data_IF_448255823848
#
_entry.id   IF_448255823848
#
_cell.length_a   1.000
_cell.length_b   1.000
_cell.length_c   1.000
_cell.angle_alpha   90.00
_cell.angle_beta   90.00
_cell.angle_gamma   90.00
#
_symmetry.space_group_name_H-M   'P 1'
#
loop_
_entity.id
_entity.type
_entity.pdbx_description
1 polymer ?
#
# COMPACT_ATOMS: atom_id res chain seq x y z
N UNK A 1 -11.12 11.58 10.00
CA UNK A 1 -11.36 10.60 9.07
C UNK A 1 -11.99 11.59 7.90
N UNK A 2 -11.65 11.80 6.46
CA UNK A 2 -12.21 12.63 5.71
C UNK A 2 -12.46 11.73 4.14
N UNK A 3 -12.75 12.39 3.00
CA UNK A 3 -12.95 11.23 1.92
C UNK A 3 -11.73 11.79 0.98
N UNK A 4 -10.92 12.64 1.53
CA UNK A 4 -9.35 13.31 0.78
C UNK A 4 -8.59 12.47 1.18
N UNK A 5 -7.10 11.91 0.56
CA UNK A 5 -6.37 11.36 0.53
C UNK A 5 -5.37 11.20 1.52
N UNK A 6 -4.70 10.53 2.91
CA UNK A 6 -4.59 10.60 3.69
C UNK A 6 -3.09 9.77 3.93
N UNK A 7 -2.03 9.77 3.42
CA UNK A 7 -0.96 9.31 4.30
C UNK A 7 -1.06 9.09 5.45
N UNK A 8 -0.42 7.44 5.66
CA UNK A 8 -0.98 6.69 7.02
C UNK A 8 0.62 5.79 7.35
N UNK A 9 1.53 5.71 6.06
CA UNK A 9 3.07 5.34 6.30
C UNK A 9 3.71 6.22 5.18
N UNK A 10 4.67 5.84 5.60
CA UNK A 10 5.83 6.03 4.33
C UNK A 10 7.44 5.77 4.77
N UNK A 11 8.00 4.97 3.57
CA UNK A 11 9.12 4.58 3.90
C UNK A 11 10.12 5.17 2.57
N UNK A 12 11.25 5.37 2.65
CA UNK A 12 12.12 6.63 1.87
C UNK A 12 13.03 5.13 1.15
N UNK A 13 13.12 5.30 -0.14
CA UNK A 13 13.66 4.18 -0.45
C UNK A 13 14.93 5.16 -1.28
N UNK A 14 15.84 5.04 -1.34
CA UNK A 14 17.26 5.30 -1.63
C UNK A 14 17.48 5.53 -3.18
N UNK A 15 17.94 6.60 -3.88
CA UNK A 15 18.49 6.45 -5.40
C UNK A 15 18.99 5.32 -5.90
N UNK A 16 18.64 4.59 -6.55
CA UNK A 16 19.28 3.56 -7.51
C UNK A 16 19.17 2.13 -6.13
N UNK A 17 18.17 2.10 -5.17
CA UNK A 17 17.85 0.98 -4.32
C UNK A 17 17.00 -0.24 -4.88
N UNK A 18 16.20 0.30 -5.99
CA UNK A 18 15.27 -0.30 -6.55
C UNK A 18 16.15 -1.20 -7.91
N UNK A 19 17.03 -1.83 -7.64
CA UNK A 19 17.36 -2.67 -9.14
C UNK A 19 16.77 -3.68 -9.54
N UNK A 20 16.74 -3.58 -10.91
CA UNK A 20 16.23 -5.40 -11.58
C UNK A 20 16.18 -6.29 -10.96
N UNK A 21 15.10 -6.87 -10.53
CA UNK A 21 15.07 -8.92 -9.82
C UNK A 21 14.90 -8.73 -8.69
N UNK A 22 15.53 -7.81 -7.84
CA UNK A 22 15.13 -7.25 -6.65
C UNK A 22 13.13 -7.21 -6.33
N UNK A 23 12.84 -7.95 -5.09
CA UNK A 23 11.58 -7.62 -4.42
C UNK A 23 11.42 -7.48 -3.07
N UNK A 24 10.50 -6.52 -3.17
CA UNK A 24 9.75 -5.96 -1.83
C UNK A 24 8.84 -6.13 -1.50
N UNK A 25 8.80 -6.53 0.17
CA UNK A 25 7.53 -6.81 0.61
C UNK A 25 7.17 -5.69 1.74
N UNK A 26 6.11 -4.91 1.58
CA UNK A 26 5.88 -4.03 2.60
C UNK A 26 4.71 -4.64 3.25
N UNK A 27 4.76 -4.57 4.26
CA UNK A 27 3.82 -5.07 5.55
C UNK A 27 3.15 -3.71 6.49
N UNK A 28 1.68 -3.67 6.32
CA UNK A 28 1.22 -2.65 7.28
C UNK A 28 -0.06 -2.95 8.03
N UNK A 29 -0.37 -2.74 9.34
CA UNK A 29 -1.24 -3.38 9.92
C UNK A 29 -1.99 -2.79 10.91
N UNK A 30 -3.10 -2.65 11.50
CA UNK A 30 -3.55 -1.46 12.56
C UNK A 30 -5.09 -2.23 13.23
N UNK A 31 -6.09 -1.90 13.71
CA UNK A 31 -7.02 -1.74 13.61
C UNK A 31 -7.64 -0.70 13.02
N UNK A 32 -8.99 -0.86 12.83
CA UNK A 32 -10.54 0.10 12.59
C UNK A 32 -11.63 0.28 12.73
N UNK A 33 -12.67 1.31 12.83
CA UNK A 33 -14.20 1.17 13.15
C UNK A 33 -14.15 1.55 12.21
N UNK A 34 -15.40 1.37 11.82
CA UNK A 34 -16.91 1.87 11.17
C UNK A 34 -17.57 2.96 11.99
N UNK A 35 -18.54 4.38 11.45
CA UNK A 35 -19.17 4.49 11.68
C UNK A 35 -20.90 3.83 11.37
N UNK A 36 -21.49 2.99 10.73
CA UNK A 36 -21.69 2.49 10.09
C UNK A 36 -21.48 1.38 8.97
N UNK A 37 -22.52 0.36 8.25
CA UNK A 37 -22.06 -0.55 7.66
C UNK A 37 -21.96 -0.40 5.95
N UNK A 38 -22.11 1.07 5.75
CA UNK A 38 -22.05 1.68 4.50
C UNK A 38 -20.74 2.10 4.22
N UNK A 39 -20.07 2.22 5.60
CA UNK A 39 -18.62 2.75 5.85
C UNK A 39 -17.55 1.95 5.17
N UNK A 40 -16.80 2.17 3.97
CA UNK A 40 -15.46 2.01 3.65
C UNK A 40 -14.34 2.70 3.17
N UNK A 41 -13.14 2.03 3.13
CA UNK A 41 -11.93 2.47 2.74
C UNK A 41 -10.90 2.21 1.48
N UNK A 42 -10.49 3.00 0.93
CA UNK A 42 -9.96 2.69 -0.12
C UNK A 42 -8.02 2.97 0.34
N UNK A 43 -7.22 1.72 0.22
CA UNK A 43 -6.06 1.65 0.78
C UNK A 43 -5.12 2.13 -0.83
N UNK A 44 -4.42 3.38 -0.97
CA UNK A 44 -3.66 3.04 -2.33
C UNK A 44 -1.45 2.90 -2.44
N UNK A 45 -1.10 2.33 -2.36
CA UNK A 45 0.17 2.14 -2.28
C UNK A 45 0.40 2.45 -3.67
N UNK A 46 1.53 3.87 -3.03
CA UNK A 46 2.35 4.82 -3.82
C UNK A 46 3.79 4.29 -3.95
N UNK A 47 4.47 4.34 -4.91
CA UNK A 47 5.99 4.81 -5.39
C UNK A 47 5.98 6.03 -5.84
N UNK A 48 6.84 6.79 -4.69
CA UNK A 48 6.69 8.50 -5.18
C UNK A 48 5.26 8.94 -5.34
N UNK A 49 4.94 9.60 -6.80
CA UNK A 49 3.51 10.19 -7.08
C UNK A 49 2.43 8.95 -7.71
N UNK A 50 3.15 7.61 -7.97
CA UNK A 50 2.41 6.98 -8.75
C UNK A 50 1.59 5.53 -8.45
N UNK A 51 0.59 5.36 -8.34
CA UNK A 51 -0.36 4.55 -7.66
C UNK A 51 -0.02 3.28 -8.37
N UNK A 52 0.38 2.07 -7.46
CA UNK A 52 1.18 1.36 -7.81
C UNK A 52 -0.11 0.00 -7.50
N UNK A 53 -0.34 -0.56 -6.43
CA UNK A 53 -1.89 -1.42 -6.23
C UNK A 53 -3.13 -0.27 -5.50
N UNK A 54 -4.15 -0.66 -5.57
CA UNK A 54 -5.26 0.21 -4.79
C UNK A 54 -6.20 -1.57 -3.97
N UNK A 55 -6.55 -1.48 -3.12
CA UNK A 55 -7.38 -2.21 -2.35
C UNK A 55 -8.43 -1.26 -1.51
N UNK A 56 -9.68 -1.98 -1.61
CA UNK A 56 -11.14 -0.84 -0.89
C UNK A 56 -11.36 -2.03 0.27
N UNK A 57 -11.84 -1.74 1.67
CA UNK A 57 -12.17 -2.72 2.52
C UNK A 57 -13.91 -2.72 2.15
N UNK A 58 -14.14 -4.00 2.44
CA UNK A 58 -15.72 -4.25 2.44
C UNK A 58 -16.77 -2.98 2.93
N UNK A 59 -17.76 -2.73 2.52
CA UNK A 59 -18.44 -2.19 3.66
C UNK A 59 -19.30 -2.91 4.23
N UNK A 60 -18.87 -2.83 5.97
CA UNK A 60 -19.45 -3.50 7.35
C UNK A 60 -19.41 -2.42 8.71
N UNK A 61 -20.00 -2.79 9.22
CA UNK A 61 -19.91 -2.02 10.40
C UNK A 61 -19.05 -3.11 11.65
N UNK A 62 -17.34 -2.44 11.60
CA UNK A 62 -17.03 -2.57 12.80
C UNK A 62 -16.36 -1.82 13.76
N UNK A 63 -16.03 -2.74 14.72
CA UNK A 63 -15.40 -2.05 16.04
C UNK A 63 -14.36 -2.29 16.19
N UNK A 64 -13.06 -1.97 16.08
CA UNK A 64 -11.68 -2.19 16.42
C UNK A 64 -11.50 -3.40 15.92
N UNK A 65 -12.20 -3.49 14.17
CA UNK A 65 -11.19 -4.72 13.36
C UNK A 65 -10.03 -4.91 12.98
N UNK A 66 -9.14 -5.87 13.08
CA UNK A 66 -7.96 -5.57 12.84
C UNK A 66 -7.91 -5.65 11.11
N UNK A 67 -6.54 -5.06 11.00
CA UNK A 67 -6.44 -5.22 9.59
C UNK A 67 -5.06 -5.09 8.85
N UNK A 68 -5.18 -5.58 8.07
CA UNK A 68 -2.98 -6.02 7.48
C UNK A 68 -3.17 -5.79 5.60
N UNK A 69 -2.65 -5.31 5.45
CA UNK A 69 -1.76 -5.60 4.17
C UNK A 69 -0.29 -5.34 3.43
N UNK A 70 0.05 -6.52 2.61
CA UNK A 70 1.18 -7.21 2.15
C UNK A 70 0.81 -7.10 0.85
N UNK A 71 2.12 -6.08 0.56
CA UNK A 71 2.45 -6.00 -0.81
C UNK A 71 3.54 -5.91 -1.37
N UNK A 72 3.44 -6.90 -2.63
CA UNK A 72 4.77 -7.48 -2.65
C UNK A 72 4.86 -6.58 -4.71
N UNK A 73 6.20 -6.35 -4.24
CA UNK A 73 6.75 -5.83 -5.64
C UNK A 73 7.66 -6.66 -6.47
N UNK A 74 8.19 -6.68 -7.61
CA UNK A 74 9.43 -7.03 -8.23
C UNK A 74 9.32 -6.54 -9.45
N UNK A 75 10.86 -5.63 -9.10
CA UNK A 75 11.73 -4.26 -10.25
C UNK A 75 11.77 -5.61 -11.73
N UNK A 76 11.37 -4.96 -12.55
CA UNK A 76 11.37 -5.85 -14.31
C UNK A 76 12.94 -4.69 -14.87
N UNK A 77 12.89 -3.49 -14.51
CA UNK A 77 13.47 -2.72 -15.26
C UNK A 77 13.77 -1.28 -14.76
N UNK A 78 14.98 -0.94 -14.70
CA UNK A 78 15.85 0.20 -14.20
C UNK A 78 16.04 1.73 -14.95
N UNK A 79 15.90 2.86 -14.61
CA UNK A 79 15.84 3.84 -15.46
C UNK A 79 15.13 5.03 -14.68
N UNK A 80 15.62 6.24 -15.35
CA UNK A 80 14.28 7.18 -15.24
C UNK A 80 12.78 6.29 -15.83
N UNK A 81 12.65 5.71 -16.54
CA UNK A 81 11.62 4.95 -16.60
C UNK A 81 11.46 3.35 -16.48
N UNK A 82 12.25 2.58 -15.58
CA UNK A 82 12.28 1.31 -15.20
C UNK A 82 10.42 0.86 -15.12
N UNK A 83 10.74 -0.22 -14.82
CA UNK A 83 9.08 -0.78 -14.61
C UNK A 83 9.72 -1.49 -13.61
N UNK A 84 8.03 -1.94 -12.56
CA UNK A 84 7.83 -2.97 -11.82
C UNK A 84 6.58 -3.51 -12.04
N UNK A 85 6.25 -5.06 -11.30
CA UNK A 85 5.26 -5.66 -10.96
C UNK A 85 4.92 -5.93 -9.30
N UNK A 86 3.37 -5.65 -9.27
CA UNK A 86 3.13 -5.69 -8.30
C UNK A 86 1.97 -6.35 -7.71
N UNK A 87 1.83 -7.02 -6.38
CA UNK A 87 0.88 -7.36 -6.33
C UNK A 87 -0.09 -7.21 -4.82
N UNK A 88 -0.94 -7.22 -4.12
CA UNK A 88 -1.27 -7.13 -3.12
C UNK A 88 -2.39 -7.81 -2.47
N UNK A 89 -2.11 -8.36 -1.27
CA UNK A 89 -3.58 -8.97 -0.06
C UNK A 89 -3.74 -8.21 0.86
N UNK A 90 -5.00 -8.11 1.31
CA UNK A 90 -5.26 -7.43 2.76
C UNK A 90 -6.20 -8.02 3.26
N UNK A 91 -6.24 -8.11 4.13
CA UNK A 91 -7.23 -8.55 5.40
C UNK A 91 -7.98 -7.33 6.01
N UNK A 92 -8.98 -7.32 6.01
CA UNK A 92 -9.75 -6.46 6.49
C UNK A 92 -11.20 -7.36 7.62
N UNK A 93 -11.21 -7.08 9.02
CA UNK A 93 -11.16 -7.86 9.83
C UNK A 93 -11.34 -9.03 9.48
N UNK A 94 -13.05 -9.84 8.95
CA UNK A 94 -12.68 -11.19 8.87
C UNK A 94 -12.32 -11.68 7.10
N UNK A 95 -12.85 -10.56 6.28
CA UNK A 95 -12.09 -10.47 4.79
C UNK A 95 -10.87 -10.58 4.04
N UNK A 96 -10.63 -11.23 3.40
CA UNK A 96 -9.59 -10.96 2.53
C UNK A 96 -9.86 -10.16 1.18
N UNK A 97 -9.79 -9.52 0.77
CA UNK A 97 -9.44 -9.11 -0.37
C UNK A 97 -8.00 -8.44 -1.18
N UNK A 98 -7.87 -9.04 -2.55
CA UNK A 98 -6.88 -9.09 -3.18
C UNK A 98 -6.46 -8.25 -4.50
N UNK A 99 -5.18 -7.89 -5.31
CA UNK A 99 -5.63 -7.80 -6.12
C UNK A 99 -3.87 -7.85 -6.93
N UNK A 100 -3.86 -8.03 -8.23
CA UNK A 100 -2.87 -7.56 -8.69
C UNK A 100 -2.45 -7.33 -10.44
N UNK A 101 -1.45 -6.38 -10.59
CA UNK A 101 -1.07 -5.42 -12.20
C UNK A 101 -0.89 -6.87 -13.02
N UNK A 102 -1.89 -7.03 -13.88
CA UNK A 102 -1.56 -7.50 -15.66
C UNK A 102 -1.14 -6.70 -16.39
N UNK A 103 -0.55 -5.28 -16.25
CA UNK A 103 0.85 -5.01 -16.84
C UNK A 103 2.24 -3.84 -16.19
N UNK A 104 2.93 -3.76 -16.52
CA UNK A 104 4.01 -3.18 -16.08
C UNK A 104 3.74 -1.79 -15.45
N UNK A 105 4.30 -1.11 -14.16
CA UNK A 105 4.43 0.00 -13.98
C UNK A 105 5.08 1.06 -13.75
N UNK A 106 5.17 1.92 -14.79
CA UNK A 106 6.45 2.91 -14.73
C UNK A 106 6.72 3.66 -13.66
N UNK A 107 8.10 3.38 -12.92
CA UNK A 107 8.27 4.47 -11.98
C UNK A 107 9.96 4.81 -12.25
N UNK A 108 9.93 5.75 -12.22
CA UNK A 108 11.75 6.17 -11.41
C UNK A 108 12.51 5.69 -10.94
N UNK A 109 13.15 4.79 -11.17
CA UNK A 109 14.52 3.64 -10.31
C UNK A 109 15.45 4.26 -10.01
N UNK A 110 16.18 5.29 -10.56
CA UNK A 110 17.40 6.37 -10.33
C UNK A 110 17.04 7.72 -9.51
N UNK A 111 15.76 8.03 -9.07
CA UNK A 111 15.66 9.19 -8.10
C UNK A 111 15.70 8.36 -6.57
N UNK A 112 15.50 9.19 -5.70
CA UNK A 112 14.86 9.05 -4.34
C UNK A 112 13.02 8.92 -4.48
N UNK A 113 12.59 7.74 -4.43
CA UNK A 113 11.28 7.25 -4.12
C UNK A 113 10.89 6.98 -2.72
N UNK A 114 9.25 7.96 -2.12
CA UNK A 114 8.90 7.21 -1.13
C UNK A 114 8.20 6.02 -1.37
N UNK A 115 7.98 4.92 -1.13
CA UNK A 115 6.65 3.81 -0.97
C UNK A 115 5.80 4.00 0.40
N UNK A 116 4.52 5.05 -0.08
CA UNK A 116 3.84 5.54 0.89
C UNK A 116 2.25 4.85 1.00
N UNK A 117 1.56 4.36 1.61
CA UNK A 117 0.44 4.05 2.10
C UNK A 117 -0.98 5.15 2.17
N UNK A 118 -1.93 5.11 1.54
CA UNK A 118 -2.42 6.11 1.63
C UNK A 118 -3.84 5.56 1.85
N UNK A 119 -4.76 5.80 2.31
CA UNK A 119 -6.12 5.94 2.88
C UNK A 119 -6.84 7.06 2.35
N UNK A 120 -8.21 6.50 1.86
CA UNK A 120 -9.61 7.62 2.07
C UNK A 120 -10.57 6.64 2.13
N UNK A 121 -11.39 7.43 2.60
CA UNK A 121 -12.70 6.87 2.98
C UNK A 121 -14.06 7.32 2.14
N UNK A 122 -14.85 6.67 2.14
CA UNK A 122 -15.62 6.22 0.99
C UNK A 122 -17.05 7.65 1.31
N UNK A 123 -17.00 8.03 2.86
CA UNK A 123 -17.55 9.25 3.01
C UNK A 123 -16.76 9.98 4.44
N UNK A 124 -16.81 11.03 4.86
CA UNK A 124 -16.69 11.40 6.42
C UNK A 124 -18.00 11.72 7.44
N UNK A 125 -17.16 10.76 8.51
CA UNK A 125 -18.50 10.84 9.56
C UNK A 125 -17.32 10.13 10.84
N UNK A 126 -17.20 11.06 11.99
CA UNK A 126 -16.19 11.19 13.09
C UNK A 126 -16.50 9.82 14.01
N UNK A 127 -17.41 8.45 13.07
CA UNK A 127 -17.32 7.22 14.09
C UNK A 127 -16.39 6.40 13.29
N UNK A 128 -15.49 7.08 11.62
CA UNK A 128 -14.85 6.09 11.11
C UNK A 128 -13.64 6.55 11.64
N UNK A 129 -12.90 5.75 12.01
CA UNK A 129 -10.93 5.83 12.40
C UNK A 129 -10.25 4.37 12.13
N UNK A 130 -9.09 4.80 11.58
CA UNK A 130 -7.97 3.70 10.98
C UNK A 130 -6.71 3.92 12.16
N UNK A 131 -5.89 3.20 12.54
CA UNK A 131 -5.01 3.57 13.17
C UNK A 131 -3.65 2.24 12.92
N UNK A 132 -2.71 2.96 12.31
CA UNK A 132 -1.43 1.69 12.17
C UNK A 132 -0.48 1.82 13.28
N UNK A 133 -0.56 0.18 13.44
CA UNK A 133 0.00 0.48 14.26
C UNK A 133 1.91 -0.49 14.20
N UNK A 134 1.77 -1.33 13.30
CA UNK A 134 2.97 -1.75 12.40
C UNK A 134 3.54 -1.43 10.99
N UNK A 135 4.78 -1.18 10.85
CA UNK A 135 4.60 -0.94 9.43
C UNK A 135 6.16 -1.03 8.90
N UNK A 136 6.46 -2.29 8.05
CA UNK A 136 7.90 -2.12 7.74
C UNK A 136 7.88 -2.74 6.25
N UNK A 137 9.20 -2.88 5.58
CA UNK A 137 9.24 -2.99 4.58
C UNK A 137 10.40 -4.38 4.39
N UNK A 138 10.53 -5.36 3.84
CA UNK A 138 11.07 -6.13 3.56
C UNK A 138 12.03 -6.38 2.14
N UNK A 139 13.42 -5.96 1.90
CA UNK A 139 14.21 -6.46 0.79
C UNK A 139 14.43 -7.91 0.87
N UNK A 140 13.96 -8.15 -0.34
CA UNK A 140 14.67 -9.65 -1.17
C UNK A 140 15.19 -9.25 -2.27
N UNK A 141 16.64 -9.73 -2.23
CA UNK A 141 17.57 -9.19 -3.75
C UNK A 141 19.15 -9.88 -2.80
N UNK A 142 19.57 -10.48 -4.30
CA UNK A 142 21.11 -10.48 -4.22
C UNK A 142 21.93 -8.97 -4.07
N UNK A 143 22.56 -8.56 -3.64
CA UNK A 143 23.33 -7.56 -3.10
C UNK A 143 24.37 -7.42 -4.05
N UNK A 144 24.05 -6.29 -4.89
CA UNK A 144 25.01 -6.23 -5.85
C UNK A 144 26.30 -6.01 -5.14
N UNK A 145 26.99 -6.63 -5.78
CA UNK A 145 28.33 -6.26 -5.69
C UNK A 145 29.25 -4.46 -6.00
#
# INVERSE_FOLDING_TARGET
NTVAETTVYTESVSANELYKGSKWHTRISGYYSTANSSASFTAKLKIGNTVVETLTSVAENVNNGFWRLEFFFTVRDTGPTGAIRASVDGIFNTTLETNANTSDVIIDTTAVEDITLTIQWNAANAGNTLTVTQGHTEIFGVTQN
#
